data_IF_496716791149
#
_entry.id   IF_496716791149
#
_cell.length_a   1.000
_cell.length_b   1.000
_cell.length_c   1.000
_cell.angle_alpha   90.00
_cell.angle_beta   90.00
_cell.angle_gamma   90.00
#
_symmetry.space_group_name_H-M   'P 1'
#
loop_
_entity.id
_entity.type
_entity.pdbx_description
1 polymer ?
#
# COMPACT_ATOMS: atom_id res chain seq x y z
N UNK A 1 10.22 -9.81 26.33
CA UNK A 1 9.51 -8.25 26.71
C UNK A 1 9.08 -7.50 25.39
N UNK A 2 7.83 -7.62 25.02
CA UNK A 2 7.13 -6.79 24.09
C UNK A 2 6.89 -5.15 24.65
N UNK A 3 7.68 -4.54 24.53
CA UNK A 3 7.08 -2.70 25.00
C UNK A 3 6.49 -2.52 23.55
N UNK A 4 5.45 -2.39 24.03
CA UNK A 4 4.44 -1.58 22.83
C UNK A 4 4.74 -0.31 22.71
N UNK A 5 5.72 -0.41 21.73
CA UNK A 5 6.00 1.47 21.24
C UNK A 5 5.00 1.85 20.53
N UNK A 6 4.21 2.72 21.34
CA UNK A 6 3.34 3.60 20.24
C UNK A 6 4.36 4.69 19.77
N UNK A 7 4.42 4.44 18.40
CA UNK A 7 5.06 5.99 18.17
C UNK A 7 3.80 6.73 17.97
N UNK A 8 3.61 8.02 18.67
CA UNK A 8 3.02 8.96 18.39
C UNK A 8 4.18 10.24 17.64
N UNK A 9 3.23 10.23 16.55
CA UNK A 9 4.22 11.22 15.50
C UNK A 9 2.89 12.46 15.61
N UNK A 10 3.31 13.88 16.38
CA UNK A 10 2.91 14.59 16.59
C UNK A 10 1.16 14.43 17.20
N UNK A 11 1.22 13.72 18.35
CA UNK A 11 -0.16 13.60 19.10
C UNK A 11 -1.44 13.03 18.69
N UNK A 12 -1.31 13.26 16.78
CA UNK A 12 -2.50 12.82 15.87
C UNK A 12 -2.80 11.77 15.37
N UNK A 13 -1.33 11.28 15.20
CA UNK A 13 -1.27 10.16 14.30
C UNK A 13 -0.54 8.92 15.05
N UNK A 14 -1.43 7.92 15.45
CA UNK A 14 -0.75 7.33 16.38
C UNK A 14 -0.66 5.77 15.61
N UNK A 15 0.53 5.37 15.52
CA UNK A 15 1.18 4.04 14.99
C UNK A 15 0.65 2.84 16.08
N UNK A 16 -0.31 2.47 16.33
CA UNK A 16 -0.02 1.41 17.13
C UNK A 16 0.58 0.20 16.69
N UNK A 17 1.92 0.11 16.72
CA UNK A 17 2.65 -1.35 16.16
C UNK A 17 2.74 -2.55 17.37
N UNK A 18 1.75 -3.50 17.25
CA UNK A 18 2.05 -4.58 17.73
C UNK A 18 2.23 -5.69 16.86
N UNK A 19 3.23 -6.68 16.68
CA UNK A 19 3.95 -7.49 15.92
C UNK A 19 2.64 -8.40 14.97
N UNK A 20 1.66 -8.29 15.52
CA UNK A 20 0.42 -9.19 15.14
C UNK A 20 -0.71 -8.16 14.44
N UNK A 21 -0.78 -6.85 14.81
CA UNK A 21 -1.96 -5.92 14.70
C UNK A 21 -1.97 -5.78 13.18
N UNK A 22 -3.15 -5.30 12.79
CA UNK A 22 -3.61 -4.87 11.28
C UNK A 22 -3.30 -2.79 11.65
N UNK A 23 -2.27 -2.40 11.01
CA UNK A 23 -1.90 -1.30 11.18
C UNK A 23 -3.22 -0.11 10.49
N UNK A 24 -4.09 0.60 11.01
CA UNK A 24 -4.79 1.74 10.87
C UNK A 24 -4.27 2.90 10.45
N UNK A 25 -4.84 3.26 9.53
CA UNK A 25 -4.18 4.96 8.50
C UNK A 25 -5.71 5.17 8.10
N UNK A 26 -5.55 6.57 8.79
CA UNK A 26 -6.58 7.23 8.61
C UNK A 26 -6.47 8.74 7.46
N UNK A 27 -6.60 9.28 7.01
CA UNK A 27 -6.79 10.05 5.97
C UNK A 27 -7.72 11.06 6.24
N UNK A 28 -7.80 12.24 6.41
CA UNK A 28 -8.10 13.25 6.62
C UNK A 28 -7.82 14.77 6.98
N UNK A 29 -9.00 15.10 7.10
CA UNK A 29 -8.50 16.94 6.86
C UNK A 29 -7.10 17.66 7.76
N UNK A 30 -5.93 18.06 7.14
CA UNK A 30 -4.90 18.34 7.82
C UNK A 30 -5.52 19.71 9.03
N UNK A 31 -4.91 19.73 10.24
CA UNK A 31 -4.02 18.78 10.75
C UNK A 31 -4.62 17.50 11.07
N UNK A 32 -5.54 16.70 11.32
CA UNK A 32 -6.06 15.45 12.03
C UNK A 32 -6.07 14.72 11.33
N UNK A 33 -5.72 13.89 10.19
CA UNK A 33 -5.41 13.34 9.70
C UNK A 33 -4.11 12.93 8.32
N UNK A 34 -3.59 11.86 7.82
CA UNK A 34 -2.86 11.85 6.94
C UNK A 34 -3.37 12.00 5.63
N UNK A 35 -2.33 13.28 4.57
CA UNK A 35 -2.88 13.72 3.38
C UNK A 35 -3.07 12.19 2.89
N UNK A 36 -4.17 12.58 2.23
CA UNK A 36 -4.96 11.77 1.07
C UNK A 36 -3.67 11.71 -0.23
N UNK A 37 -3.22 12.46 -0.08
CA UNK A 37 -1.85 12.44 -1.58
C UNK A 37 -1.29 11.49 -1.02
N UNK A 38 -0.48 10.65 -0.06
CA UNK A 38 0.62 9.82 -0.17
C UNK A 38 0.20 8.60 0.13
N UNK A 39 -1.68 8.13 0.62
CA UNK A 39 -2.17 7.44 0.74
C UNK A 39 -1.91 6.36 -0.52
N UNK A 40 -1.84 6.05 -1.71
CA UNK A 40 -1.22 5.28 -2.57
C UNK A 40 -0.04 4.90 -2.41
N UNK A 41 1.28 5.74 -2.09
CA UNK A 41 2.76 5.31 -1.47
C UNK A 41 2.72 4.58 -0.46
N UNK A 42 1.91 5.19 0.58
CA UNK A 42 2.16 4.13 1.55
C UNK A 42 1.71 3.16 1.50
N UNK A 43 0.42 2.47 0.74
CA UNK A 43 -0.19 1.42 0.69
C UNK A 43 0.88 0.37 0.25
N UNK A 44 1.38 1.26 -0.81
CA UNK A 44 2.53 0.13 -1.80
C UNK A 44 4.03 0.21 -0.77
N UNK A 45 4.08 0.95 0.15
CA UNK A 45 5.13 0.74 0.97
C UNK A 45 5.05 -0.38 1.98
N UNK A 46 3.70 -0.15 2.82
CA UNK A 46 2.98 -1.42 3.60
C UNK A 46 3.08 -2.89 2.71
N UNK A 47 2.79 -3.02 1.52
CA UNK A 47 2.73 -3.99 0.85
C UNK A 47 4.32 -5.11 0.94
N UNK A 48 4.77 -3.67 0.04
CA UNK A 48 6.18 -3.93 -0.06
C UNK A 48 7.16 -4.84 1.23
N UNK A 49 6.95 -4.38 2.63
CA UNK A 49 7.18 -4.35 3.62
C UNK A 49 6.20 -5.77 4.02
N UNK A 50 5.00 -6.17 3.64
CA UNK A 50 4.41 -7.04 3.97
C UNK A 50 3.77 -6.80 5.51
N UNK A 51 3.51 -5.92 5.78
CA UNK A 51 2.86 -5.17 6.62
C UNK A 51 1.43 -5.11 6.50
N UNK A 52 0.35 -6.12 7.20
CA UNK A 52 -0.94 -6.05 7.23
C UNK A 52 -1.94 -5.00 7.67
N UNK A 53 -2.67 -3.97 6.57
CA UNK A 53 -3.23 -2.70 7.42
C UNK A 53 -4.54 -2.57 7.14
N UNK A 54 -4.81 -1.59 7.39
CA UNK A 54 -6.46 -1.11 7.11
C UNK A 54 -6.60 0.37 7.01
N UNK A 55 -6.94 0.97 5.69
CA UNK A 55 -6.32 2.02 5.37
C UNK A 55 -7.87 2.53 4.93
N UNK A 56 -8.08 4.11 5.74
CA UNK A 56 -9.62 4.47 5.19
C UNK A 56 -9.46 5.81 4.97
N UNK A 57 -9.88 6.66 3.51
CA UNK A 57 -9.84 7.95 3.33
C UNK A 57 -11.25 8.55 3.23
N UNK A 58 -11.09 9.72 4.55
CA UNK A 58 -12.66 10.74 4.23
C UNK A 58 -12.79 11.86 3.25
N UNK A 59 -11.66 11.69 2.54
CA UNK A 59 -11.56 12.69 1.35
C UNK A 59 -11.78 12.68 0.75
N UNK A 60 -11.46 11.38 -0.13
CA UNK A 60 -11.88 11.18 -1.54
C UNK A 60 -12.29 9.52 -1.29
N UNK A 61 -13.45 9.26 -2.22
CA UNK A 61 -14.08 7.96 -1.78
C UNK A 61 -13.50 6.64 -2.55
N UNK A 62 -12.84 6.47 -3.44
CA UNK A 62 -12.29 6.04 -5.01
C UNK A 62 -10.82 6.10 -4.75
N UNK A 63 -9.94 6.67 -4.14
CA UNK A 63 -8.22 6.84 -4.15
C UNK A 63 -7.61 5.46 -3.64
N UNK A 64 -8.14 4.65 -4.61
CA UNK A 64 -7.79 2.81 -4.91
C UNK A 64 -7.35 2.43 -6.05
N UNK A 65 -7.42 3.12 -7.10
CA UNK A 65 -7.01 2.77 -8.24
C UNK A 65 -6.18 1.90 -8.59
N UNK A 66 -4.81 2.13 -8.08
CA UNK A 66 -3.45 1.58 -7.84
C UNK A 66 -3.55 -0.27 -7.37
N UNK A 67 -4.62 0.10 -6.35
CA UNK A 67 -5.24 -1.54 -5.43
C UNK A 67 -5.54 -2.94 -7.17
N UNK A 68 -6.06 -2.42 -7.80
CA UNK A 68 -6.08 -3.38 -8.87
C UNK A 68 -4.68 -3.57 -9.78
N UNK A 69 -3.44 -2.82 -9.96
CA UNK A 69 -2.58 -3.12 -10.61
C UNK A 69 -1.57 -3.93 -9.50
N UNK A 70 -2.16 -3.61 -8.07
CA UNK A 70 -1.47 -4.52 -7.19
C UNK A 70 -1.54 -5.88 -6.66
N UNK A 71 -2.91 -6.20 -7.58
CA UNK A 71 -3.28 -7.78 -7.46
C UNK A 71 -2.95 -8.30 -8.49
N UNK A 72 -2.80 -7.25 -9.84
CA UNK A 72 -1.70 -7.99 -10.35
C UNK A 72 -0.29 -8.67 -10.02
N UNK A 73 0.24 -8.38 -9.08
CA UNK A 73 1.29 -8.77 -8.81
C UNK A 73 0.88 -10.28 -7.70
N UNK A 74 -0.14 -10.74 -7.56
CA UNK A 74 -0.65 -11.72 -7.00
C UNK A 74 -0.89 -11.26 -4.92
N UNK A 75 -0.75 -9.83 -5.09
CA UNK A 75 -1.56 -9.61 -3.75
C UNK A 75 -2.77 -9.68 -3.58
N UNK A 76 -3.49 -10.09 -2.26
CA UNK A 76 -5.07 -9.77 -2.22
C UNK A 76 -5.06 -8.74 -1.32
N UNK A 77 -6.08 -7.79 -1.73
CA UNK A 77 -6.31 -6.38 -1.32
C UNK A 77 -7.87 -6.24 -1.69
N UNK A 78 -8.25 -6.08 -0.36
CA UNK A 78 -9.89 -5.82 -0.01
C UNK A 78 -10.31 -4.33 -0.67
N UNK A 79 -10.95 -3.93 -1.50
CA UNK A 79 -11.35 -2.59 -1.35
C UNK A 79 -13.09 -2.57 -1.25
N UNK A 80 -13.33 -1.92 -0.15
CA UNK A 80 -14.77 -1.56 -0.15
C UNK A 80 -14.83 0.05 0.13
N UNK A 81 -15.59 0.95 -1.05
CA UNK A 81 -15.42 2.40 -0.95
C UNK A 81 -13.90 3.12 -0.46
N UNK A 82 -14.21 3.91 0.30
CA UNK A 82 -12.88 4.10 0.63
C UNK A 82 -11.86 3.47 1.57
N UNK A 83 -12.32 2.61 1.80
CA UNK A 83 -11.44 1.72 2.60
C UNK A 83 -10.35 0.69 1.59
N UNK A 84 -9.43 0.45 2.35
CA UNK A 84 -8.22 -0.55 1.65
C UNK A 84 -7.68 -1.31 2.80
N UNK A 85 -8.05 -2.65 2.53
CA UNK A 85 -7.77 -3.79 3.24
C UNK A 85 -6.31 -4.65 2.83
N UNK A 86 -5.39 -5.30 3.60
CA UNK A 86 -4.37 -5.69 2.80
C UNK A 86 -4.70 -7.03 3.97
N UNK A 87 -4.27 -8.17 4.36
CA UNK A 87 -3.68 -9.35 5.04
C UNK A 87 -2.44 -10.00 4.43
N UNK A 88 -1.15 -9.62 5.27
CA UNK A 88 0.24 -10.24 5.19
C UNK A 88 -0.08 -11.81 4.37
N UNK A 89 -0.95 -12.31 5.14
CA UNK A 89 -0.95 -13.75 5.28
C UNK A 89 -1.76 -14.32 4.25
N UNK A 90 -2.28 -13.45 3.03
CA UNK A 90 -3.01 -14.08 2.00
C UNK A 90 -2.28 -13.01 0.46
N UNK A 91 -1.08 -13.45 0.16
CA UNK A 91 -0.53 -12.97 -1.11
C UNK A 91 -0.05 -14.78 -1.73
N UNK A 92 -0.22 -14.39 -3.07
CA UNK A 92 1.12 -15.65 -3.90
C UNK A 92 1.24 -14.58 -5.29
N UNK A 93 2.25 -14.26 -4.64
CA UNK A 93 3.13 -13.45 -5.45
C UNK A 93 3.64 -13.93 -7.01
N UNK A 94 3.07 -13.04 -7.92
CA UNK A 94 3.43 -13.25 -9.33
C UNK A 94 4.09 -12.56 -10.33
N UNK A 95 5.10 -13.02 -11.37
CA UNK A 95 5.43 -12.04 -12.21
C UNK A 95 4.33 -10.93 -12.89
N UNK A 96 4.54 -9.84 -12.72
CA UNK A 96 3.37 -9.12 -13.98
C UNK A 96 4.22 -8.26 -14.71
N UNK A 97 3.87 -8.46 -16.24
CA UNK A 97 4.50 -7.97 -16.97
C UNK A 97 3.26 -6.23 -17.05
N UNK A 98 2.47 -6.18 -17.28
CA UNK A 98 1.48 -5.00 -17.73
C UNK A 98 0.87 -4.61 -16.63
N UNK A 99 1.18 -3.11 -16.25
CA UNK A 99 0.54 -2.45 -15.50
C UNK A 99 0.01 -1.01 -16.20
N UNK A 100 -0.62 -0.32 -15.43
CA UNK A 100 -1.20 0.47 -15.63
C UNK A 100 -1.37 1.98 -14.58
N UNK A 101 -0.70 3.25 -14.92
CA UNK A 101 -0.81 4.34 -13.79
C UNK A 101 -1.96 5.22 -14.27
N UNK A 102 -2.98 4.68 -13.21
CA UNK A 102 -4.45 5.71 -13.61
C UNK A 102 -4.38 7.38 -12.86
N UNK A 103 -3.27 7.64 -12.55
CA UNK A 103 -3.15 9.05 -11.48
C UNK A 103 -1.94 9.11 -11.61
N UNK A 104 -1.14 10.12 -11.55
CA UNK A 104 0.34 10.71 -10.57
C UNK A 104 0.75 9.60 -9.32
N UNK A 105 -0.07 9.47 -8.36
CA UNK A 105 0.19 9.14 -7.10
C UNK A 105 0.16 7.56 -7.33
N UNK A 106 -1.11 7.34 -7.96
CA UNK A 106 -1.04 5.54 -8.49
C UNK A 106 0.34 5.43 -9.04
N UNK A 107 0.56 5.82 -9.93
CA UNK A 107 1.55 5.99 -11.18
C UNK A 107 2.67 5.50 -10.14
N UNK A 108 3.56 6.60 -9.22
CA UNK A 108 4.52 6.20 -8.31
C UNK A 108 4.25 5.10 -7.53
N UNK A 109 2.96 4.79 -6.73
CA UNK A 109 3.12 3.70 -5.76
C UNK A 109 2.92 2.38 -6.63
N UNK A 110 2.51 2.31 -7.79
CA UNK A 110 2.79 1.37 -8.64
C UNK A 110 4.33 0.90 -8.89
N UNK A 111 4.97 1.63 -9.46
CA UNK A 111 6.43 1.86 -9.95
C UNK A 111 6.69 1.23 -8.56
N UNK A 112 6.51 2.46 -7.14
CA UNK A 112 7.25 1.29 -6.02
C UNK A 112 7.24 0.44 -6.07
N UNK A 113 6.16 -0.38 -6.02
CA UNK A 113 6.27 -1.72 -5.92
C UNK A 113 6.62 -3.22 -7.00
N UNK A 114 6.74 -2.38 -8.10
CA UNK A 114 7.42 -3.12 -9.25
C UNK A 114 8.64 -3.26 -8.82
N UNK A 115 9.21 -2.21 -8.20
CA UNK A 115 10.94 -2.20 -8.04
C UNK A 115 11.14 -2.87 -7.28
N UNK A 116 10.41 -2.55 -6.23
CA UNK A 116 10.44 -4.24 -4.39
C UNK A 116 10.33 -4.87 -5.08
N UNK A 117 9.51 -5.67 -6.15
CA UNK A 117 9.02 -6.82 -6.61
C UNK A 117 9.60 -7.68 -7.44
N UNK A 118 10.65 -6.24 -8.21
CA UNK A 118 11.33 -7.01 -9.01
C UNK A 118 13.29 -7.44 -8.69
N UNK A 119 13.45 -6.62 -7.67
CA UNK A 119 14.31 -6.96 -6.23
C UNK A 119 14.12 -7.91 -5.59
N UNK A 120 13.49 -8.04 -5.10
CA UNK A 120 12.75 -9.67 -4.47
C UNK A 120 12.40 -11.31 -4.81
N UNK A 121 12.16 -10.92 -5.93
CA UNK A 121 11.83 -12.34 -6.92
C UNK A 121 12.19 -12.65 -7.60
N UNK A 122 13.95 -12.85 -7.84
CA UNK A 122 14.73 -13.12 -8.26
C UNK A 122 14.01 -12.79 -9.98
N UNK A 123 13.74 -11.75 -10.40
CA UNK A 123 13.14 -11.42 -11.91
C UNK A 123 14.68 -12.15 -12.89
N UNK A 124 14.77 -12.41 -14.06
CA UNK A 124 15.62 -12.63 -14.83
C UNK A 124 15.78 -11.03 -15.37
N UNK A 125 17.00 -11.10 -15.50
CA UNK A 125 17.65 -9.86 -16.64
C UNK A 125 16.89 -9.03 -18.14
N UNK A 126 16.07 -10.18 -18.67
CA UNK A 126 15.25 -10.19 -19.74
C UNK A 126 13.87 -9.85 -19.49
N UNK A 127 13.27 -10.07 -18.40
CA UNK A 127 12.21 -9.45 -17.66
C UNK A 127 11.71 -8.17 -17.42
N UNK A 128 10.96 -7.67 -18.45
CA UNK A 128 10.60 -6.16 -18.50
C UNK A 128 9.75 -5.72 -17.65
N UNK A 129 9.41 -5.02 -17.08
CA UNK A 129 8.24 -4.11 -16.69
C UNK A 129 7.46 -2.95 -17.48
N UNK A 130 6.18 -2.98 -18.23
CA UNK A 130 5.60 -2.20 -18.67
C UNK A 130 4.50 -1.86 -18.02
N UNK A 131 5.31 -0.22 -18.06
CA UNK A 131 4.14 0.80 -17.18
C UNK A 131 3.52 1.62 -18.23
N UNK A 132 2.34 1.49 -18.29
CA UNK A 132 1.24 2.96 -18.97
C UNK A 132 0.68 3.21 -18.26
N UNK A 133 0.69 4.75 -18.97
CA UNK A 133 0.12 5.93 -18.48
C UNK A 133 -1.34 5.86 -18.98
#
# INVERSE_FOLDING_TARGET
DDTNKNAIVDGRTSFIHNHNDTHKLICDIYPNGLPTDISPILTALFIARNISFELIDHIYDKRNTQCKEFTKFGYEIITNGNQILYDRNKHNTEPCKDLFAHDIRSGVAVLLLALYHVNTNQWNKNDEIIIHQ
#
